data_IF_848012537644
#
_entry.id   IF_848012537644
#
_cell.length_a   1.000
_cell.length_b   1.000
_cell.length_c   1.000
_cell.angle_alpha   90.00
_cell.angle_beta   90.00
_cell.angle_gamma   90.00
#
_symmetry.space_group_name_H-M   'P 1'
#
loop_
_entity.id
_entity.type
_entity.pdbx_description
1 polymer ?
#
# COMPACT_ATOMS: atom_id res chain seq x y z
N UNK A 1 -16.32 -2.38 19.32
CA UNK A 1 -17.09 -1.35 18.56
C UNK A 1 -16.37 -1.72 17.16
N UNK A 2 -16.77 -1.91 15.90
CA UNK A 2 -16.10 -2.54 14.78
C UNK A 2 -16.07 -1.68 13.48
N UNK A 3 -14.65 -1.02 13.01
CA UNK A 3 -14.31 -0.56 11.97
C UNK A 3 -13.84 -1.33 11.24
N UNK A 4 -14.55 -1.04 10.13
CA UNK A 4 -14.16 -1.53 8.75
C UNK A 4 -13.28 -0.70 7.61
N UNK A 5 -12.18 -1.23 7.49
CA UNK A 5 -11.29 -0.51 6.61
C UNK A 5 -11.68 -1.33 4.88
N UNK A 6 -11.59 -0.15 4.35
CA UNK A 6 -11.99 -0.55 3.05
C UNK A 6 -10.40 -0.89 2.58
N UNK A 7 -10.91 -2.01 1.35
CA UNK A 7 -9.59 -2.61 0.83
C UNK A 7 -8.80 -1.66 0.07
N UNK A 8 -8.93 -0.64 -0.25
CA UNK A 8 -8.22 0.62 -1.05
C UNK A 8 -7.21 1.06 0.09
N UNK A 9 -7.66 1.49 1.16
CA UNK A 9 -7.47 1.80 2.59
C UNK A 9 -6.15 1.09 2.73
N UNK A 10 -6.66 0.03 2.87
CA UNK A 10 -5.38 -1.11 3.54
C UNK A 10 -4.29 -1.22 2.75
N UNK A 11 -4.66 -1.37 0.99
CA UNK A 11 -3.77 -1.60 -0.10
C UNK A 11 -2.27 0.05 0.19
N UNK A 12 -3.17 1.04 0.69
CA UNK A 12 -2.47 2.20 0.69
C UNK A 12 -1.77 2.58 1.58
N UNK A 13 -1.88 1.78 2.71
CA UNK A 13 -1.54 1.89 4.01
C UNK A 13 -0.17 0.68 3.84
N UNK A 14 -0.16 -0.24 3.24
CA UNK A 14 0.65 -1.31 3.01
C UNK A 14 1.75 -0.69 2.35
N UNK A 15 0.96 -0.33 0.99
CA UNK A 15 2.30 0.67 0.12
C UNK A 15 3.08 1.40 0.87
N UNK A 16 2.27 2.66 1.74
CA UNK A 16 3.28 3.58 2.47
C UNK A 16 3.92 3.07 3.51
N UNK A 17 3.41 1.59 4.11
CA UNK A 17 4.26 1.28 4.83
C UNK A 17 5.82 0.41 4.04
N UNK A 18 5.50 -0.31 3.43
CA UNK A 18 6.96 -0.99 2.60
C UNK A 18 7.96 0.52 1.98
N UNK A 19 7.02 1.62 1.81
CA UNK A 19 8.11 2.74 1.72
C UNK A 19 8.87 3.14 2.55
N UNK A 20 7.82 3.31 3.60
CA UNK A 20 8.21 4.06 4.63
C UNK A 20 9.69 2.89 6.01
N UNK A 21 9.17 1.74 5.38
CA UNK A 21 10.25 0.56 5.83
C UNK A 21 12.14 0.96 4.69
N UNK A 22 11.58 1.37 3.79
CA UNK A 22 13.00 1.27 2.53
C UNK A 22 13.40 2.76 2.57
N UNK A 23 12.73 3.80 3.39
CA UNK A 23 13.16 5.25 3.39
C UNK A 23 13.42 5.56 4.75
N UNK A 24 12.70 4.97 5.59
CA UNK A 24 12.43 5.08 7.05
C UNK A 24 11.98 6.39 7.44
N UNK A 25 10.91 6.84 6.47
CA UNK A 25 10.24 7.71 6.86
C UNK A 25 8.82 7.51 6.90
N UNK A 26 8.36 7.35 8.46
CA UNK A 26 7.05 7.24 9.27
C UNK A 26 6.10 8.33 9.11
N UNK A 27 6.42 9.69 9.13
CA UNK A 27 5.62 10.94 8.60
C UNK A 27 4.92 10.77 7.90
N UNK A 28 5.19 10.45 6.66
CA UNK A 28 4.24 9.68 5.46
C UNK A 28 3.15 8.87 5.62
N UNK A 29 3.69 7.65 6.25
CA UNK A 29 3.02 6.40 6.77
C UNK A 29 1.84 6.76 7.89
N UNK A 30 2.39 7.62 8.86
CA UNK A 30 0.75 8.31 9.67
C UNK A 30 0.07 9.05 8.77
N UNK A 31 0.06 10.38 8.11
CA UNK A 31 -0.69 11.03 7.32
C UNK A 31 -1.58 9.37 6.62
N UNK A 32 -0.68 8.63 5.83
CA UNK A 32 -1.55 7.79 5.21
C UNK A 32 -2.20 6.81 5.94
N UNK A 33 -1.98 6.68 7.36
CA UNK A 33 -2.90 5.55 8.40
C UNK A 33 -4.40 6.29 8.85
N UNK A 34 -3.94 8.05 8.74
CA UNK A 34 -5.08 8.91 9.71
C UNK A 34 -5.95 8.78 8.61
N UNK A 35 -6.04 9.32 7.06
CA UNK A 35 -6.38 9.08 6.01
C UNK A 35 -7.49 7.58 5.23
N UNK A 36 -6.93 6.38 5.94
CA UNK A 36 -7.91 5.57 6.22
C UNK A 36 -9.04 5.58 7.08
N UNK A 37 -8.64 5.98 7.95
CA UNK A 37 -10.12 6.42 8.90
C UNK A 37 -11.19 7.32 8.60
N UNK A 38 -12.60 7.28 8.24
CA UNK A 38 -13.24 8.53 7.98
C UNK A 38 -13.15 9.26 9.24
N UNK A 39 -13.72 10.68 9.04
CA UNK A 39 -13.68 11.52 10.27
C UNK A 39 -14.73 11.06 11.31
N UNK A 40 -15.81 10.61 11.49
CA UNK A 40 -16.72 10.16 12.31
C UNK A 40 -16.00 8.91 13.26
N UNK A 41 -15.40 8.08 12.20
CA UNK A 41 -14.24 6.83 13.45
C UNK A 41 -13.36 7.34 14.21
N UNK A 42 -12.52 8.71 13.30
CA UNK A 42 -11.71 9.35 14.19
C UNK A 42 -12.37 9.65 15.45
N UNK A 43 -13.03 10.68 15.48
CA UNK A 43 -13.71 11.42 16.51
C UNK A 43 -14.57 10.30 17.84
N UNK A 44 -14.78 8.82 17.34
CA UNK A 44 -15.31 7.90 18.30
C UNK A 44 -14.05 7.26 18.48
N UNK A 45 -13.10 7.44 18.33
CA UNK A 45 -12.15 6.82 18.62
C UNK A 45 -11.10 8.20 19.68
N UNK A 46 -11.11 8.99 19.28
CA UNK A 46 -11.00 10.28 20.22
C UNK A 46 -11.49 10.32 21.31
N UNK A 47 -12.96 9.97 21.34
CA UNK A 47 -13.90 9.92 22.86
C UNK A 47 -13.07 9.14 23.18
N UNK A 48 -12.83 8.09 22.57
CA UNK A 48 -12.82 6.40 24.00
C UNK A 48 -10.80 6.68 24.35
N UNK A 49 -10.13 7.42 23.76
CA UNK A 49 -8.75 7.62 23.91
C UNK A 49 -8.91 8.84 25.66
N UNK A 50 -9.02 8.49 26.36
CA UNK A 50 -9.07 9.18 27.63
C UNK A 50 -7.70 10.56 27.68
N UNK A 51 -6.84 9.79 26.75
CA UNK A 51 -5.40 10.50 26.92
C UNK A 51 -4.86 11.25 25.56
N UNK A 52 -5.47 11.31 24.54
CA UNK A 52 -5.14 12.36 23.32
C UNK A 52 -5.77 12.28 22.39
N UNK A 53 -5.55 12.66 21.42
CA UNK A 53 -6.06 12.56 20.06
C UNK A 53 -5.54 11.29 19.13
N UNK A 54 -6.20 11.19 17.84
CA UNK A 54 -5.88 10.28 17.16
C UNK A 54 -4.70 10.28 16.74
N UNK A 55 -4.43 11.57 16.30
CA UNK A 55 -2.50 11.48 15.98
C UNK A 55 -1.66 11.18 16.33
N UNK A 56 -1.92 12.01 17.83
CA UNK A 56 -0.47 11.37 18.71
C UNK A 56 -0.31 10.09 19.25
N UNK A 57 -2.01 9.34 19.54
CA UNK A 57 -2.06 8.00 19.30
C UNK A 57 -1.32 7.02 18.11
N UNK A 58 -1.62 7.36 17.07
CA UNK A 58 -0.71 7.07 16.05
C UNK A 58 0.82 7.33 15.91
N UNK A 59 0.85 8.39 16.10
CA UNK A 59 2.65 8.75 16.47
C UNK A 59 3.25 7.91 17.53
N UNK A 60 2.41 7.36 18.24
CA UNK A 60 3.11 6.73 19.67
C UNK A 60 3.27 5.33 19.17
N UNK A 61 2.10 4.82 18.43
CA UNK A 61 2.15 3.42 17.90
C UNK A 61 3.66 3.57 16.85
N UNK A 62 3.90 4.57 16.01
CA UNK A 62 4.78 4.59 15.24
C UNK A 62 6.20 4.44 15.68
N UNK A 63 6.11 4.92 16.88
CA UNK A 63 7.78 4.91 17.84
C UNK A 63 8.06 3.42 18.42
N UNK A 64 6.75 2.50 18.12
CA UNK A 64 6.92 1.65 18.79
C UNK A 64 6.91 -0.03 17.72
N UNK A 65 6.09 0.77 16.65
CA UNK A 65 6.96 0.07 15.06
C UNK A 65 8.12 0.11 14.85
N UNK A 66 8.98 -1.11 14.35
CA UNK A 66 10.07 -1.40 14.08
C UNK A 66 10.35 -1.22 12.51
N UNK A 67 10.00 -1.46 11.70
CA UNK A 67 9.65 -1.09 10.33
C UNK A 67 10.25 -2.48 9.50
N UNK A 68 10.00 -3.52 10.43
CA UNK A 68 10.64 -4.98 10.05
C UNK A 68 9.83 -5.69 9.10
N UNK A 69 8.45 -5.28 9.42
CA UNK A 69 6.92 -6.18 8.85
C UNK A 69 5.99 -5.41 9.39
N UNK A 70 5.15 -5.30 7.78
CA UNK A 70 3.98 -4.60 7.54
C UNK A 70 2.84 -4.99 8.27
N UNK A 71 2.77 -6.53 8.12
CA UNK A 71 1.49 -7.18 9.37
C UNK A 71 1.85 -7.25 10.71
N UNK A 72 2.99 -6.63 11.27
CA UNK A 72 3.36 -6.01 12.44
C UNK A 72 2.90 -4.72 12.78
N UNK A 73 2.40 -3.96 11.66
CA UNK A 73 2.03 -2.39 12.09
C UNK A 73 0.50 -2.74 12.17
N UNK A 74 -0.26 -4.02 11.72
CA UNK A 74 -1.81 -4.38 11.64
C UNK A 74 -1.77 -4.71 12.86
N UNK A 75 -1.23 -5.66 13.47
CA UNK A 75 -1.38 -6.18 14.70
C UNK A 75 -1.05 -5.32 15.91
N UNK A 76 0.02 -4.38 15.96
CA UNK A 76 0.06 -3.02 16.71
C UNK A 76 -1.33 -2.30 16.84
N UNK A 77 -2.06 -1.92 15.73
CA UNK A 77 -2.84 -1.42 15.65
C UNK A 77 -4.24 -1.94 16.23
N UNK A 78 -4.65 -3.32 15.82
CA UNK A 78 -5.24 -4.16 16.38
C UNK A 78 -5.50 -3.64 18.18
N UNK A 79 -3.98 -4.34 18.24
CA UNK A 79 -4.34 -4.28 19.93
C UNK A 79 -4.46 -3.06 20.44
N UNK A 80 -4.10 -2.12 19.81
CA UNK A 80 -3.88 -0.32 20.54
C UNK A 80 -5.45 -0.21 20.50
N UNK A 81 -5.80 -0.69 19.79
CA UNK A 81 -7.40 0.24 19.20
C UNK A 81 -8.13 -1.01 20.21
N UNK A 82 -7.89 -2.22 20.30
CA UNK A 82 -8.73 -3.13 21.06
C UNK A 82 -8.90 -2.03 22.73
N UNK A 83 -7.46 -2.05 23.17
CA UNK A 83 -7.30 -2.06 24.24
C UNK A 83 -8.01 -0.58 24.81
N UNK A 84 -8.85 0.21 23.45
CA UNK A 84 -9.70 1.45 23.53
C UNK A 84 -11.22 0.72 23.06
N UNK A 85 -11.15 -0.16 22.90
CA UNK A 85 -12.67 -1.04 22.79
C UNK A 85 -13.62 -1.12 21.60
N UNK A 86 -12.26 -0.87 20.48
CA UNK A 86 -12.18 -0.98 19.24
C UNK A 86 -11.90 -1.58 18.57
N UNK A 87 -12.64 -2.46 17.74
CA UNK A 87 -12.53 -3.47 16.97
C UNK A 87 -12.03 -3.29 15.60
N UNK A 88 -10.54 -3.23 14.76
CA UNK A 88 -10.25 -3.10 13.43
C UNK A 88 -11.01 -4.69 12.75
N UNK A 89 -11.41 -4.26 11.52
CA UNK A 89 -12.34 -5.54 11.04
C UNK A 89 -11.72 -4.70 9.04
N UNK A 90 -10.85 -5.75 8.74
CA UNK A 90 -10.51 -5.37 7.08
C UNK A 90 -11.34 -6.24 6.57
N UNK A 91 -11.99 -5.12 5.04
CA UNK A 91 -12.60 -6.24 4.32
C UNK A 91 -12.22 -7.21 4.20
N UNK A 92 -12.89 -7.72 3.72
CA UNK A 92 -12.03 -9.65 3.24
C UNK A 92 -12.23 -9.31 2.19
N UNK A 93 -11.04 -9.55 1.53
CA UNK A 93 -10.21 -9.85 -0.01
C UNK A 93 -9.12 -10.91 0.15
N UNK A 94 -9.17 -11.93 0.69
CA UNK A 94 -8.51 -13.23 0.67
C UNK A 94 -6.81 -13.07 0.45
N UNK A 95 -5.99 -11.76 1.62
CA UNK A 95 -5.05 -11.77 1.19
C UNK A 95 -4.57 -11.31 2.47
N UNK A 96 -4.94 -12.23 4.08
CA UNK A 96 -4.52 -11.82 5.02
C UNK A 96 -4.62 -12.94 5.63
N UNK A 97 -4.44 -14.62 4.60
CA UNK A 97 -4.29 -15.75 5.38
C UNK A 97 -2.92 -16.38 4.48
N UNK A 98 -1.89 -15.57 4.54
CA UNK A 98 -0.71 -16.04 4.37
C UNK A 98 0.46 -15.81 5.19
N UNK A 99 0.49 -16.11 6.44
CA UNK A 99 1.28 -16.86 7.08
C UNK A 99 0.81 -17.74 8.48
N UNK A 100 1.17 -18.93 7.90
CA UNK A 100 0.69 -20.35 8.43
C UNK A 100 -0.55 -21.04 7.99
N UNK A 101 -0.75 -21.99 7.37
CA UNK A 101 -1.57 -22.42 6.89
C UNK A 101 -2.25 -22.72 5.67
N UNK A 102 -2.28 -23.62 5.15
CA UNK A 102 -3.66 -24.90 4.03
C UNK A 102 -3.51 -24.09 3.06
N UNK A 103 -3.64 -24.96 2.25
CA UNK A 103 -3.53 -25.31 0.33
C UNK A 103 -4.86 -24.68 -0.48
N UNK A 104 -4.83 -24.52 -1.54
CA UNK A 104 -5.42 -24.10 -2.85
C UNK A 104 -6.82 -23.10 -2.64
N UNK A 105 -6.76 -22.24 -3.30
CA UNK A 105 -7.89 -22.04 -4.57
C UNK A 105 -7.04 -20.87 -5.39
N UNK A 106 -6.92 -21.48 -6.76
CA UNK A 106 -6.83 -20.48 -8.03
C UNK A 106 -8.07 -19.44 -8.54
N UNK A 107 -7.46 -18.81 -8.67
CA UNK A 107 -8.37 -17.88 -9.47
C UNK A 107 -8.11 -17.52 -10.40
N UNK A 108 -7.88 -18.15 -11.95
CA UNK A 108 -7.79 -18.01 -13.27
C UNK A 108 -8.50 -17.42 -13.92
N UNK A 109 -8.31 -16.05 -13.57
CA UNK A 109 -9.47 -14.96 -14.53
C UNK A 109 -8.50 -14.63 -16.04
N UNK A 110 -7.92 -15.47 -16.40
CA UNK A 110 -7.98 -15.13 -17.90
C UNK A 110 -8.61 -13.58 -18.04
N UNK A 111 -8.20 -12.53 -18.81
CA UNK A 111 -8.46 -11.59 -19.60
C UNK A 111 -7.39 -11.22 -20.83
N UNK A 112 -7.71 -11.22 -22.33
CA UNK A 112 -7.22 -11.46 -23.16
C UNK A 112 -6.50 -10.22 -23.80
N UNK A 113 -5.74 -10.67 -24.43
CA UNK A 113 -4.90 -9.08 -25.41
C UNK A 113 -5.65 -8.28 -25.80
N UNK A 114 -5.27 -7.02 -25.78
CA UNK A 114 -5.28 -5.90 -26.85
C UNK A 114 -3.87 -5.46 -27.16
N UNK A 115 -3.12 -5.81 -28.07
CA UNK A 115 -2.03 -5.92 -28.78
C UNK A 115 -1.87 -3.87 -29.30
N UNK A 116 -1.78 -2.82 -28.85
CA UNK A 116 -1.84 -1.77 -29.07
C UNK A 116 -0.52 -1.63 -30.23
N UNK A 117 -0.62 -1.93 -31.30
CA UNK A 117 0.17 -1.46 -32.54
C UNK A 117 0.06 -0.08 -32.58
N UNK A 118 1.25 0.64 -32.21
CA UNK A 118 1.39 2.17 -32.40
C UNK A 118 2.41 2.49 -33.53
N UNK A 119 1.51 1.94 -34.87
CA UNK A 119 2.11 2.75 -36.16
C UNK A 119 2.71 4.16 -35.50
N UNK A 120 4.03 4.86 -35.77
CA UNK A 120 3.83 5.93 -36.27
C UNK A 120 5.66 5.74 -36.80
N UNK A 121 5.39 6.08 -38.03
CA UNK A 121 6.15 6.28 -39.09
C UNK A 121 7.46 7.48 -38.82
N UNK A 122 8.07 7.34 -38.62
CA UNK A 122 9.06 8.42 -39.21
C UNK A 122 10.96 7.94 -39.01
N UNK A 123 10.90 8.03 -40.34
CA UNK A 123 12.52 8.26 -40.79
C UNK A 123 13.75 7.72 -40.05
N UNK A 124 13.70 6.24 -40.74
CA UNK A 124 15.24 5.95 -40.85
C UNK A 124 15.63 7.27 -41.90
N UNK A 125 16.69 7.87 -41.97
CA UNK A 125 17.64 8.51 -42.32
C UNK A 125 18.89 7.63 -42.69
N UNK A 126 19.12 6.78 -43.14
CA UNK A 126 20.41 5.75 -43.55
C UNK A 126 20.83 6.83 -44.88
N UNK A 127 22.20 7.17 -44.32
CA UNK A 127 22.86 8.21 -45.38
C UNK A 127 23.09 6.77 -46.36
N UNK A 128 22.52 6.45 -47.16
CA UNK A 128 23.39 5.03 -48.12
C UNK A 128 24.32 5.42 -48.90
N UNK A 129 25.81 5.06 -48.41
CA UNK A 129 26.88 4.98 -49.54
C UNK A 129 26.62 5.12 -50.43
N UNK A 130 27.95 5.55 -51.13
CA UNK A 130 28.86 5.48 -52.45
C UNK A 130 29.99 6.07 -52.43
N UNK A 131 31.15 6.10 -52.72
CA UNK A 131 31.85 5.33 -54.21
C UNK A 131 32.99 5.30 -53.72
N UNK A 132 33.36 4.39 -54.42
CA UNK A 132 34.76 3.49 -54.66
C UNK A 132 35.51 4.26 -55.49
N UNK A 133 36.97 4.62 -55.49
CA UNK A 133 38.22 4.64 -56.11
C UNK A 133 38.47 5.18 -57.65
N UNK A 134 39.40 5.66 -57.78
CA UNK A 134 40.04 5.34 -58.90
C UNK A 134 41.31 6.42 -59.40
N UNK A 135 42.53 6.11 -59.29
CA UNK A 135 43.41 7.33 -59.97
C UNK A 135 43.31 8.78 -60.67
N UNK A 136 44.51 9.65 -60.07
CA UNK A 136 45.37 9.96 -60.73
C UNK A 136 46.78 10.65 -59.78
#
# INVERSE_FOLDING_TARGET
MEIYLDKRAVRQIRVSAQDAIEAGDTETLREDILDAFTEDQVEEIERRLDNGDFFEFVADLLEEWSGDEVDELFELLDAQLGEVGVDLKLEKTAAAHHRYDDEEEIDETEDEEEQFEEKDENKLFLDETEDEGDDD
#
